data_IF_284281058486
#
_entry.id   IF_284281058486
#
_cell.length_a   1.000
_cell.length_b   1.000
_cell.length_c   1.000
_cell.angle_alpha   90.00
_cell.angle_beta   90.00
_cell.angle_gamma   90.00
#
_symmetry.space_group_name_H-M   'P 1'
#
loop_
_entity.id
_entity.type
_entity.pdbx_description
1 polymer ?
#
# COMPACT_ATOMS: atom_id res chain seq x y z
N UNK A 1 21.81 11.19 -18.88
CA UNK A 1 22.42 10.31 -17.77
C UNK A 1 20.45 9.34 -17.58
N UNK A 2 21.19 8.13 -18.07
CA UNK A 2 20.04 7.30 -17.30
C UNK A 2 19.60 7.17 -16.15
N UNK A 3 18.61 7.65 -15.77
CA UNK A 3 17.95 7.34 -14.22
C UNK A 3 17.14 5.92 -14.44
N UNK A 4 18.13 5.19 -13.87
CA UNK A 4 17.58 3.52 -13.75
C UNK A 4 16.39 4.42 -12.64
N UNK A 5 15.35 4.08 -12.92
CA UNK A 5 14.32 4.56 -12.20
C UNK A 5 14.08 3.55 -10.40
N UNK A 6 13.87 4.16 -9.62
CA UNK A 6 13.93 3.02 -8.14
C UNK A 6 13.41 2.24 -8.72
N UNK A 7 13.33 1.10 -8.55
CA UNK A 7 12.67 -0.37 -8.96
C UNK A 7 11.51 -0.74 -8.19
N UNK A 8 11.51 0.03 -6.73
CA UNK A 8 9.94 0.08 -5.96
C UNK A 8 9.37 0.86 -7.15
N UNK A 9 9.82 1.91 -7.16
CA UNK A 9 8.68 2.95 -8.06
C UNK A 9 8.36 2.05 -9.17
N UNK A 10 9.13 1.83 -9.92
CA UNK A 10 9.08 1.25 -11.23
C UNK A 10 7.92 -0.04 -10.78
N UNK A 11 7.86 -1.00 -9.65
CA UNK A 11 7.10 -1.78 -9.39
C UNK A 11 5.77 -1.24 -8.89
N UNK A 12 5.57 -0.46 -8.36
CA UNK A 12 4.14 0.52 -7.83
C UNK A 12 3.78 0.97 -9.10
N UNK A 13 4.30 1.70 -9.84
CA UNK A 13 3.55 2.62 -10.79
C UNK A 13 3.26 1.57 -11.53
N UNK A 14 4.00 0.25 -12.09
CA UNK A 14 3.06 -0.80 -12.61
C UNK A 14 1.88 -1.54 -12.39
N UNK A 15 1.50 -1.26 -11.05
CA UNK A 15 0.34 -2.05 -10.26
C UNK A 15 -0.26 -0.98 -10.21
N UNK A 16 -0.27 0.40 -10.42
CA UNK A 16 -1.18 1.55 -10.90
C UNK A 16 -1.88 1.41 -12.06
N UNK A 17 -1.22 1.33 -12.53
CA UNK A 17 -1.40 1.04 -14.27
C UNK A 17 -2.07 -0.14 -14.71
N UNK A 18 -2.71 -1.30 -13.99
CA UNK A 18 -3.09 -2.31 -13.67
C UNK A 18 -4.30 -2.17 -13.66
N UNK A 19 -5.01 -2.06 -15.02
CA UNK A 19 -6.70 -1.89 -14.79
C UNK A 19 -7.29 -3.00 -13.57
N UNK A 20 -6.97 -4.24 -13.53
CA UNK A 20 -7.06 -5.06 -13.30
C UNK A 20 -7.16 -5.54 -11.78
N UNK A 21 -6.35 -4.69 -11.37
CA UNK A 21 -6.02 -4.41 -9.57
C UNK A 21 -6.83 -3.46 -8.88
N UNK A 22 -7.56 -3.23 -8.00
CA UNK A 22 -8.05 -2.35 -7.43
C UNK A 22 -8.56 -2.94 -5.66
N UNK A 23 -7.71 -2.32 -5.02
CA UNK A 23 -7.72 -2.58 -3.74
C UNK A 23 -8.05 -2.39 -2.37
N UNK A 24 -7.27 -2.85 -1.06
CA UNK A 24 -7.02 -1.60 -0.24
C UNK A 24 -5.68 -2.51 0.70
N UNK A 25 -4.97 -1.93 1.25
CA UNK A 25 -3.95 -1.50 1.93
C UNK A 25 -4.17 -1.58 3.23
N UNK A 26 -3.97 -2.32 4.11
CA UNK A 26 -3.88 -3.05 5.60
C UNK A 26 -2.37 -3.21 6.22
N UNK A 27 -2.15 -2.19 6.61
CA UNK A 27 -0.51 -1.89 7.26
C UNK A 27 -0.64 -2.16 8.71
N UNK A 28 0.01 -3.61 9.26
CA UNK A 28 0.37 -3.42 10.63
C UNK A 28 2.02 -2.75 11.31
N UNK A 29 1.87 -2.16 11.72
CA UNK A 29 3.66 -1.63 11.72
C UNK A 29 4.32 -1.20 10.59
N UNK A 30 5.40 -0.73 10.54
CA UNK A 30 5.82 0.00 9.65
C UNK A 30 5.50 1.22 8.79
N UNK A 31 4.65 2.05 9.21
CA UNK A 31 4.27 4.13 9.43
C UNK A 31 3.74 3.84 8.03
N UNK A 32 2.81 2.61 7.17
CA UNK A 32 2.60 2.93 6.18
C UNK A 32 3.10 3.77 4.72
N UNK A 33 4.58 2.65 4.64
CA UNK A 33 5.15 3.00 4.18
C UNK A 33 5.16 1.91 2.46
N UNK A 34 4.32 1.29 2.49
CA UNK A 34 3.92 0.46 1.32
C UNK A 34 2.54 1.30 0.39
N UNK A 35 1.58 1.79 1.23
CA UNK A 35 0.80 2.70 0.59
C UNK A 35 1.52 4.09 0.02
N UNK A 36 2.49 4.95 1.09
CA UNK A 36 3.40 5.75 0.39
C UNK A 36 4.02 5.89 -0.79
N UNK A 37 4.15 4.20 -1.41
CA UNK A 37 5.30 4.23 -2.62
C UNK A 37 3.73 4.32 -3.87
N UNK A 38 2.85 4.14 -3.30
CA UNK A 38 1.90 3.89 -4.67
C UNK A 38 0.90 5.03 -4.60
N UNK A 39 0.94 5.83 -3.51
CA UNK A 39 0.62 7.50 -3.79
C UNK A 39 1.58 7.98 -4.49
N UNK A 40 3.22 8.45 -4.17
CA UNK A 40 4.19 8.58 -5.10
C UNK A 40 4.44 8.70 -6.82
N UNK A 41 4.08 7.53 -6.91
CA UNK A 41 4.61 7.28 -8.23
C UNK A 41 3.52 7.68 -9.21
N UNK A 42 2.07 7.63 -8.66
CA UNK A 42 1.13 8.45 -9.70
C UNK A 42 0.26 7.31 -9.95
N UNK A 43 -1.43 7.19 -10.65
CA UNK A 43 -2.36 6.22 -11.09
C UNK A 43 -2.98 5.56 -9.82
N UNK A 44 -2.63 6.46 -8.72
CA UNK A 44 -2.73 5.41 -7.31
C UNK A 44 -4.53 5.49 -7.19
N UNK A 45 -5.08 6.33 -7.99
CA UNK A 45 -6.58 6.25 -8.04
C UNK A 45 -7.10 5.13 -8.43
N UNK A 46 -6.61 4.59 -9.82
CA UNK A 46 -6.84 3.24 -10.30
C UNK A 46 -7.17 1.90 -9.32
N UNK A 47 -6.05 1.75 -8.79
CA UNK A 47 -5.71 0.58 -8.05
C UNK A 47 -5.89 0.80 -5.92
N UNK A 48 -6.20 1.56 -5.59
CA UNK A 48 -5.84 1.96 -4.40
C UNK A 48 -7.29 3.25 -3.61
N UNK A 49 -8.41 1.68 -3.53
CA UNK A 49 -9.36 2.59 -2.62
C UNK A 49 -9.49 2.59 -1.49
N UNK A 50 -8.45 1.82 -0.29
CA UNK A 50 -8.39 2.54 0.87
C UNK A 50 -7.02 2.29 1.21
N UNK A 51 -6.36 2.82 2.24
CA UNK A 51 -5.46 2.54 3.46
C UNK A 51 -6.05 2.54 4.80
N UNK A 52 -5.29 2.00 5.09
CA UNK A 52 -5.39 1.09 7.02
C UNK A 52 -4.21 1.64 7.10
N UNK A 53 -3.73 2.35 8.36
CA UNK A 53 -2.48 1.60 9.81
C UNK A 53 -3.58 1.15 10.64
N UNK A 54 -2.82 -0.27 11.29
CA UNK A 54 -3.12 -0.40 12.31
C UNK A 54 -1.68 -0.57 13.07
N UNK A 55 -2.35 0.16 14.33
CA UNK A 55 -1.20 0.26 15.39
C UNK A 55 -1.26 -0.46 16.37
N UNK A 56 -0.93 -1.66 16.35
CA UNK A 56 -0.95 -2.21 18.07
C UNK A 56 -1.86 -3.35 17.75
N UNK A 57 -1.03 -4.63 18.84
CA UNK A 57 -2.19 -5.59 18.87
C UNK A 57 -3.74 -5.80 19.30
N UNK A 58 -3.60 -4.56 20.41
CA UNK A 58 -4.89 -4.37 20.97
C UNK A 58 -6.35 -4.28 20.20
N UNK A 59 -5.93 -3.78 18.85
CA UNK A 59 -7.34 -3.60 18.05
C UNK A 59 -7.46 -5.05 17.21
N UNK A 60 -6.34 -6.12 16.83
CA UNK A 60 -6.36 -7.44 16.83
C UNK A 60 -7.19 -8.03 17.41
N UNK A 61 -6.95 -8.40 18.70
CA UNK A 61 -7.84 -9.04 19.81
C UNK A 61 -9.07 -8.33 19.64
N UNK A 62 -9.84 -7.18 19.93
CA UNK A 62 -11.00 -6.73 19.90
C UNK A 62 -11.83 -7.34 18.38
N UNK A 63 -11.18 -7.25 17.21
CA UNK A 63 -12.17 -7.70 15.88
C UNK A 63 -12.26 -9.04 15.96
N UNK A 64 -11.33 -10.14 16.65
CA UNK A 64 -10.60 -11.16 15.83
C UNK A 64 -10.86 -12.22 17.05
N UNK A 65 -10.46 -11.71 18.67
CA UNK A 65 -10.82 -12.48 19.38
C UNK A 65 -9.20 -12.61 20.44
N UNK A 66 -8.99 -13.44 20.89
CA UNK A 66 -7.62 -13.94 21.68
C UNK A 66 -7.82 -15.29 21.02
N UNK A 67 -6.41 -15.56 20.42
CA UNK A 67 -6.31 -17.07 20.21
C UNK A 67 -6.61 -17.73 21.07
#
# INVERSE_FOLDING_TARGET
MNHALDPTAEKALAINLDGGLFGAFAEIGAGQEVARWFFSVGGAAGSVAKTVSAYDMTVSDAIYGKA
#
